data_IF_318602921766
#
_entry.id   IF_318602921766
#
_cell.length_a   1.000
_cell.length_b   1.000
_cell.length_c   1.000
_cell.angle_alpha   90.00
_cell.angle_beta   90.00
_cell.angle_gamma   90.00
#
_symmetry.space_group_name_H-M   'P 1'
#
loop_
_entity.id
_entity.type
_entity.pdbx_description
1 polymer ?
#
# COMPACT_ATOMS: atom_id res chain seq x y z
N UNK A 1 -3.16 -65.36 -83.00
CA UNK A 1 -2.62 -64.08 -82.38
C UNK A 1 -1.75 -63.38 -82.98
N UNK A 2 -1.80 -62.01 -83.08
CA UNK A 2 -2.95 -60.93 -82.39
C UNK A 2 -2.85 -59.72 -83.64
N UNK A 3 -3.90 -59.31 -83.37
CA UNK A 3 -4.06 -58.12 -84.25
C UNK A 3 -4.15 -56.77 -83.95
N UNK A 4 -3.86 -56.89 -82.60
CA UNK A 4 -4.17 -55.21 -81.36
C UNK A 4 -2.61 -55.39 -81.46
N UNK A 5 -2.89 -53.21 -81.23
CA UNK A 5 -1.58 -52.82 -80.57
C UNK A 5 -1.53 -52.87 -79.25
N UNK A 6 -0.34 -53.28 -78.49
CA UNK A 6 -0.42 -53.67 -76.97
C UNK A 6 -0.78 -52.49 -76.21
N UNK A 7 -1.68 -52.38 -75.32
CA UNK A 7 -1.81 -51.08 -74.16
C UNK A 7 -0.92 -50.81 -73.64
N UNK A 8 -0.79 -49.36 -73.50
CA UNK A 8 0.61 -48.94 -72.55
C UNK A 8 0.49 -49.35 -71.22
N UNK A 9 1.81 -49.82 -71.13
CA UNK A 9 2.45 -50.37 -69.86
C UNK A 9 2.19 -49.50 -68.74
N UNK A 10 1.51 -49.68 -67.99
CA UNK A 10 1.16 -48.65 -66.37
C UNK A 10 2.96 -48.23 -65.81
N UNK A 11 2.57 -47.14 -65.35
CA UNK A 11 3.86 -46.58 -64.21
C UNK A 11 4.22 -47.35 -63.28
N UNK A 12 5.29 -47.94 -63.16
CA UNK A 12 6.23 -48.49 -62.18
C UNK A 12 5.62 -47.59 -60.58
N UNK A 13 4.75 -47.46 -60.05
CA UNK A 13 4.35 -46.76 -58.74
C UNK A 13 5.95 -46.75 -57.91
N UNK A 14 6.83 -47.69 -57.61
CA UNK A 14 8.07 -47.28 -56.66
C UNK A 14 9.38 -46.35 -57.30
N UNK A 15 9.00 -46.07 -58.25
CA UNK A 15 9.74 -45.31 -59.45
C UNK A 15 9.19 -43.72 -59.46
N UNK A 16 7.89 -43.63 -59.69
CA UNK A 16 7.02 -42.64 -59.19
C UNK A 16 6.99 -42.07 -58.08
N UNK A 17 6.95 -43.11 -56.63
CA UNK A 17 7.03 -42.51 -55.41
C UNK A 17 8.07 -41.84 -54.93
N UNK A 18 9.34 -42.54 -55.85
CA UNK A 18 10.92 -41.91 -55.49
C UNK A 18 11.14 -40.72 -56.28
N UNK A 19 10.54 -40.77 -57.64
CA UNK A 19 10.49 -39.68 -58.82
C UNK A 19 9.91 -38.07 -57.69
N UNK A 20 8.96 -38.36 -57.08
CA UNK A 20 8.34 -37.33 -56.27
C UNK A 20 9.10 -37.34 -55.13
N UNK A 21 9.64 -37.86 -54.07
CA UNK A 21 10.14 -37.85 -53.16
C UNK A 21 11.41 -37.29 -53.24
N UNK A 22 12.07 -37.65 -54.54
CA UNK A 22 13.21 -36.54 -55.12
C UNK A 22 12.87 -35.24 -55.14
N UNK A 23 12.00 -35.07 -55.65
CA UNK A 23 12.22 -33.27 -56.14
C UNK A 23 10.96 -32.92 -54.88
N UNK A 24 10.52 -33.77 -54.08
CA UNK A 24 10.16 -32.70 -52.39
C UNK A 24 11.69 -32.38 -51.94
N UNK A 25 12.54 -33.27 -51.83
CA UNK A 25 13.93 -32.65 -51.01
C UNK A 25 14.29 -31.77 -51.85
N UNK A 26 14.61 -31.74 -52.83
CA UNK A 26 15.21 -30.74 -53.80
C UNK A 26 14.43 -29.53 -53.38
N UNK A 27 13.16 -29.55 -53.17
CA UNK A 27 12.26 -28.30 -52.59
C UNK A 27 12.52 -27.91 -51.59
N UNK A 28 12.90 -28.80 -50.38
CA UNK A 28 13.24 -28.58 -49.16
C UNK A 28 14.89 -28.11 -48.80
N UNK A 29 15.50 -28.55 -49.52
CA UNK A 29 16.71 -27.83 -49.61
C UNK A 29 16.69 -26.67 -50.08
N UNK A 30 16.12 -26.35 -51.35
CA UNK A 30 15.81 -24.69 -51.48
C UNK A 30 15.22 -24.06 -50.63
N UNK A 31 14.35 -24.11 -50.19
CA UNK A 31 13.16 -23.62 -48.65
C UNK A 31 14.32 -23.37 -47.87
N UNK A 32 14.93 -24.26 -47.56
CA UNK A 32 16.01 -24.11 -46.42
C UNK A 32 16.98 -23.24 -46.59
N UNK A 33 17.88 -23.53 -47.61
CA UNK A 33 18.61 -22.34 -48.18
C UNK A 33 18.33 -20.74 -48.36
N UNK A 34 17.11 -21.15 -49.16
CA UNK A 34 16.41 -19.42 -48.98
C UNK A 34 15.80 -18.74 -47.94
N UNK A 35 15.21 -19.67 -46.80
CA UNK A 35 14.68 -19.03 -45.35
C UNK A 35 16.26 -18.77 -44.62
N UNK A 36 17.47 -19.66 -44.75
CA UNK A 36 18.45 -19.18 -43.87
C UNK A 36 19.75 -18.16 -44.58
N UNK A 37 19.32 -17.33 -44.94
CA UNK A 37 20.11 -16.09 -45.37
C UNK A 37 20.97 -15.42 -44.51
N UNK A 38 22.18 -15.36 -44.46
CA UNK A 38 23.09 -14.24 -43.94
C UNK A 38 22.97 -13.02 -43.88
N UNK A 39 22.67 -12.08 -42.44
CA UNK A 39 22.25 -11.22 -42.11
C UNK A 39 23.06 -9.94 -41.69
N UNK A 40 23.68 -8.66 -42.78
CA UNK A 40 24.30 -7.91 -42.13
C UNK A 40 24.04 -6.75 -41.43
N UNK A 41 23.64 -6.34 -40.29
CA UNK A 41 22.98 -5.51 -39.66
C UNK A 41 23.98 -4.09 -38.91
N UNK A 42 23.72 -2.85 -38.78
CA UNK A 42 24.85 -2.23 -37.55
C UNK A 42 25.17 -2.50 -36.54
N UNK A 43 23.86 -3.53 -36.12
CA UNK A 43 24.14 -4.18 -34.79
C UNK A 43 24.71 -5.58 -35.06
N UNK A 44 25.05 -6.15 -35.41
CA UNK A 44 25.89 -7.29 -35.76
C UNK A 44 25.62 -8.68 -37.14
N UNK A 45 25.71 -9.38 -36.79
CA UNK A 45 25.77 -10.34 -38.29
C UNK A 45 25.01 -11.79 -37.18
N UNK A 46 24.47 -12.40 -38.48
CA UNK A 46 23.97 -13.41 -38.36
C UNK A 46 24.55 -14.58 -39.47
N UNK A 47 25.07 -15.12 -39.37
CA UNK A 47 25.54 -16.30 -40.38
C UNK A 47 24.99 -17.70 -40.41
N UNK A 48 24.68 -17.84 -41.67
CA UNK A 48 24.10 -19.51 -41.61
C UNK A 48 25.23 -20.35 -42.19
N UNK A 49 26.08 -21.68 -41.82
CA UNK A 49 26.63 -22.23 -42.21
C UNK A 49 25.65 -23.67 -42.59
N UNK A 50 26.20 -24.05 -43.35
CA UNK A 50 25.76 -26.04 -44.07
C UNK A 50 26.44 -26.56 -44.22
N UNK A 51 26.07 -27.84 -42.94
CA UNK A 51 26.44 -29.30 -43.18
C UNK A 51 25.96 -30.10 -44.01
N UNK A 52 26.49 -30.84 -44.95
CA UNK A 52 25.73 -31.93 -45.59
C UNK A 52 25.44 -32.91 -44.86
N UNK A 53 24.31 -33.67 -44.24
CA UNK A 53 24.15 -34.69 -44.15
C UNK A 53 23.19 -35.72 -45.04
N UNK A 54 23.51 -36.98 -45.17
CA UNK A 54 23.12 -38.12 -46.39
C UNK A 54 22.36 -38.52 -45.76
N UNK A 55 21.08 -38.97 -46.28
CA UNK A 55 19.47 -39.20 -46.30
C UNK A 55 19.43 -40.53 -47.82
N UNK A 56 19.16 -41.83 -47.14
CA UNK A 56 18.65 -42.70 -47.94
C UNK A 56 17.14 -42.58 -48.32
N UNK A 57 16.77 -42.67 -49.27
CA UNK A 57 15.38 -43.03 -49.85
C UNK A 57 14.89 -44.56 -49.41
N UNK A 58 13.77 -44.78 -48.34
CA UNK A 58 13.96 -45.98 -48.25
C UNK A 58 13.13 -47.15 -49.64
N UNK A 59 12.72 -46.55 -50.49
CA UNK A 59 11.71 -47.19 -51.13
C UNK A 59 12.80 -47.44 -52.59
N UNK A 60 13.80 -46.34 -52.81
CA UNK A 60 14.57 -46.51 -54.00
C UNK A 60 16.02 -46.87 -53.74
N UNK A 61 16.67 -46.52 -52.22
CA UNK A 61 17.98 -46.78 -51.85
C UNK A 61 19.10 -45.78 -52.67
N UNK A 62 18.09 -44.90 -52.91
CA UNK A 62 19.27 -43.35 -53.59
C UNK A 62 19.27 -42.65 -52.20
N UNK A 63 20.72 -42.11 -52.02
CA UNK A 63 20.86 -41.60 -51.22
C UNK A 63 20.86 -39.96 -51.50
N UNK A 64 20.32 -39.01 -50.97
CA UNK A 64 20.60 -37.02 -50.72
C UNK A 64 21.43 -36.83 -49.82
N UNK A 65 21.81 -35.08 -50.13
CA UNK A 65 22.44 -34.76 -49.88
C UNK A 65 21.61 -33.52 -49.48
N UNK A 66 21.41 -33.78 -47.25
CA UNK A 66 20.11 -32.70 -46.80
C UNK A 66 21.38 -31.64 -46.49
N UNK A 67 21.11 -30.25 -46.48
CA UNK A 67 21.57 -29.35 -45.92
C UNK A 67 21.06 -28.83 -44.40
N UNK A 68 22.20 -29.00 -43.90
CA UNK A 68 21.07 -28.55 -42.18
C UNK A 68 22.06 -27.41 -41.79
N UNK A 69 21.30 -26.45 -41.36
CA UNK A 69 21.48 -24.75 -41.54
C UNK A 69 22.19 -24.99 -39.67
N UNK A 70 23.69 -24.28 -39.48
CA UNK A 70 23.20 -23.79 -38.12
C UNK A 70 23.98 -21.95 -37.81
N UNK A 71 23.16 -21.60 -37.16
CA UNK A 71 22.97 -19.67 -37.34
C UNK A 71 23.94 -19.51 -36.21
N UNK A 72 25.01 -18.65 -36.62
CA UNK A 72 25.84 -18.05 -35.68
C UNK A 72 25.47 -16.77 -35.93
N UNK A 73 25.32 -16.04 -34.50
CA UNK A 73 25.21 -14.22 -34.32
C UNK A 73 26.09 -13.95 -34.01
N UNK A 74 26.77 -12.74 -34.04
CA UNK A 74 28.12 -11.66 -33.72
C UNK A 74 27.48 -10.79 -33.58
N UNK A 75 27.59 -10.04 -32.11
CA UNK A 75 27.20 -8.75 -32.22
C UNK A 75 28.51 -7.67 -32.75
N UNK A 76 28.14 -6.41 -33.29
CA UNK A 76 29.11 -5.28 -33.64
C UNK A 76 29.92 -5.03 -32.24
N UNK A 77 30.64 -4.54 -32.50
CA UNK A 77 31.88 -3.66 -31.29
C UNK A 77 31.36 -3.31 -30.27
N UNK A 78 30.48 -2.38 -30.68
CA UNK A 78 29.66 -0.95 -30.27
C UNK A 78 28.48 -1.99 -29.30
N UNK A 79 28.00 -2.92 -29.58
CA UNK A 79 27.10 -3.58 -28.81
C UNK A 79 27.29 -4.67 -28.36
N UNK A 80 28.92 -5.27 -28.41
CA UNK A 80 29.20 -6.00 -27.33
C UNK A 80 29.46 -5.33 -26.30
N UNK A 81 29.92 -3.88 -26.44
CA UNK A 81 30.46 -3.41 -25.77
C UNK A 81 29.18 -2.83 -24.43
N UNK A 82 27.82 -2.21 -25.47
CA UNK A 82 26.20 -2.03 -24.25
C UNK A 82 26.63 -3.39 -23.81
N UNK A 83 26.88 -4.54 -24.13
CA UNK A 83 25.92 -5.72 -23.66
C UNK A 83 26.97 -6.46 -22.31
N UNK A 84 27.95 -6.14 -22.78
CA UNK A 84 29.04 -6.13 -21.51
C UNK A 84 28.47 -5.34 -20.66
N UNK A 85 28.55 -3.85 -20.62
CA UNK A 85 27.94 -2.85 -19.86
C UNK A 85 26.93 -3.26 -18.98
N UNK A 86 25.73 -3.74 -19.79
CA UNK A 86 24.29 -4.19 -19.19
C UNK A 86 24.56 -5.46 -18.38
N UNK A 87 24.95 -6.25 -18.95
CA UNK A 87 25.50 -8.00 -17.86
C UNK A 87 26.39 -6.90 -16.99
N UNK A 88 27.15 -6.50 -17.12
CA UNK A 88 28.00 -5.72 -15.55
C UNK A 88 27.14 -5.12 -14.49
N UNK A 89 26.33 -4.14 -15.57
CA UNK A 89 25.22 -3.08 -14.71
C UNK A 89 24.18 -4.67 -14.20
N UNK A 90 23.76 -5.28 -14.43
CA UNK A 90 22.71 -6.65 -13.83
C UNK A 90 23.90 -7.38 -12.81
N UNK A 91 24.85 -7.63 -13.20
CA UNK A 91 25.64 -8.42 -12.24
C UNK A 91 26.06 -7.22 -10.85
N UNK A 92 26.37 -6.31 -11.41
CA UNK A 92 26.53 -5.31 -9.91
C UNK A 92 24.94 -5.30 -9.18
N UNK A 93 23.93 -5.26 -9.90
CA UNK A 93 22.60 -5.12 -9.28
C UNK A 93 22.64 -6.22 -8.42
N UNK A 94 22.96 -7.28 -8.93
CA UNK A 94 22.68 -8.83 -8.36
C UNK A 94 23.45 -8.78 -7.30
N UNK A 95 24.83 -8.58 -7.21
CA UNK A 95 25.37 -8.19 -6.30
C UNK A 95 25.72 -7.57 -5.06
N UNK A 96 24.28 -6.20 -5.29
CA UNK A 96 24.14 -4.98 -4.50
C UNK A 96 23.16 -5.70 -3.91
N UNK A 97 22.42 -6.17 -4.65
CA UNK A 97 20.91 -7.09 -3.85
C UNK A 97 21.33 -8.34 -2.94
N UNK A 98 22.33 -9.27 -3.45
CA UNK A 98 23.24 -10.28 -2.36
C UNK A 98 23.85 -9.52 -1.02
N UNK A 99 24.11 -8.57 -1.19
CA UNK A 99 24.99 -7.54 0.02
C UNK A 99 23.80 -6.91 0.59
N UNK A 100 22.98 -6.44 0.17
CA UNK A 100 21.74 -5.24 1.08
C UNK A 100 20.85 -6.46 1.48
N UNK A 101 20.70 -7.49 0.90
CA UNK A 101 19.86 -8.42 1.79
C UNK A 101 20.23 -9.35 3.15
N UNK A 102 21.81 -9.24 3.06
CA UNK A 102 23.00 -9.35 3.43
C UNK A 102 23.09 -8.89 5.00
N UNK A 103 22.81 -7.57 4.59
CA UNK A 103 22.97 -5.97 5.87
C UNK A 103 21.47 -6.53 6.23
N UNK A 104 20.27 -6.52 5.36
CA UNK A 104 18.88 -6.82 6.02
C UNK A 104 19.08 -7.98 7.08
N UNK A 105 19.12 -8.96 6.70
CA UNK A 105 19.08 -10.34 7.35
C UNK A 105 19.75 -10.23 8.75
N UNK A 106 20.63 -9.56 8.68
CA UNK A 106 21.79 -9.13 9.68
C UNK A 106 21.07 -7.80 10.84
N UNK A 107 20.26 -7.18 9.82
CA UNK A 107 19.36 -6.38 10.69
C UNK A 107 18.51 -6.70 11.51
N UNK A 108 17.19 -7.26 10.60
CA UNK A 108 16.43 -8.24 11.26
C UNK A 108 16.91 -9.58 12.17
N UNK A 109 18.08 -9.72 12.37
CA UNK A 109 18.03 -10.71 13.18
C UNK A 109 18.67 -10.56 14.09
N UNK A 110 18.61 -9.43 14.72
CA UNK A 110 19.44 -8.30 15.92
C UNK A 110 17.56 -8.14 16.73
N UNK A 111 17.83 -8.32 17.92
CA UNK A 111 16.26 -7.33 18.68
C UNK A 111 17.20 -5.84 18.87
N UNK A 112 16.24 -5.12 18.34
CA UNK A 112 16.35 -3.31 18.71
C UNK A 112 17.06 -3.33 20.06
N UNK A 113 17.98 -2.68 20.33
CA UNK A 113 19.07 -2.20 21.36
C UNK A 113 18.22 -0.74 22.04
N UNK A 114 17.71 -0.83 22.93
CA UNK A 114 16.91 0.16 23.63
C UNK A 114 17.96 0.61 24.90
N UNK A 115 18.94 0.10 25.17
CA UNK A 115 19.53 -0.20 26.13
C UNK A 115 20.23 1.87 26.57
N UNK A 116 20.71 2.28 25.40
CA UNK A 116 21.00 4.01 25.25
C UNK A 116 20.00 4.85 25.31
N UNK A 117 18.69 4.28 25.31
CA UNK A 117 17.75 5.12 25.15
C UNK A 117 17.65 6.30 26.68
N UNK A 118 16.96 7.31 26.49
CA UNK A 118 16.82 7.89 27.56
C UNK A 118 15.70 7.14 28.51
N UNK A 119 16.07 7.34 29.66
CA UNK A 119 15.50 6.70 30.84
C UNK A 119 13.82 7.84 30.75
N UNK A 120 12.74 6.94 30.73
CA UNK A 120 11.30 7.59 30.96
C UNK A 120 10.97 8.06 32.29
N UNK A 121 10.11 9.28 32.08
CA UNK A 121 9.97 9.58 33.09
C UNK A 121 9.32 8.83 34.63
N UNK A 122 9.82 8.81 35.70
CA UNK A 122 9.19 7.71 36.44
C UNK A 122 7.79 8.12 37.22
N UNK A 123 6.61 7.96 36.97
CA UNK A 123 5.32 8.73 37.56
C UNK A 123 5.37 8.19 38.94
N UNK A 124 5.83 7.41 39.49
CA UNK A 124 6.26 7.12 41.38
C UNK A 124 6.54 8.10 41.91
N UNK A 125 7.83 8.61 41.26
CA UNK A 125 8.67 9.66 41.68
C UNK A 125 7.80 10.95 41.69
N UNK A 126 6.47 11.24 41.04
CA UNK A 126 5.60 12.28 41.13
C UNK A 126 4.74 11.92 42.58
N UNK A 127 5.58 12.68 43.56
CA UNK A 127 4.01 12.42 44.68
C UNK A 127 3.23 13.59 44.85
N UNK A 128 2.07 13.60 45.25
CA UNK A 128 1.34 14.60 45.04
C UNK A 128 1.61 15.30 46.37
N UNK A 129 1.52 16.68 46.02
CA UNK A 129 1.34 17.96 47.04
C UNK A 129 1.09 17.53 48.06
N UNK A 130 1.68 17.51 49.21
CA UNK A 130 1.60 17.35 50.79
C UNK A 130 1.29 18.61 51.58
N UNK A 131 0.01 19.73 51.60
CA UNK A 131 -0.90 20.94 51.92
C UNK A 131 -0.28 20.97 53.38
N UNK A 132 -0.45 22.19 53.64
CA UNK A 132 0.33 22.45 55.24
C UNK A 132 -1.05 22.75 55.03
N UNK A 133 -2.52 22.52 56.13
CA UNK A 133 -3.33 23.53 56.81
C UNK A 133 -3.40 24.39 57.53
N UNK A 134 -4.43 25.55 57.08
CA UNK A 134 -4.34 26.42 58.05
C UNK A 134 -4.85 26.59 59.17
N UNK A 135 -4.07 27.59 60.06
CA UNK A 135 -4.80 27.41 61.64
C UNK A 135 -5.94 27.80 62.15
N UNK A 136 -6.34 27.38 62.76
CA UNK A 136 -7.48 27.74 64.03
C UNK A 136 -7.19 29.50 64.12
N UNK A 137 -8.28 30.72 64.40
CA UNK A 137 -8.23 31.48 64.49
C UNK A 137 -7.93 31.83 66.20
N UNK A 138 -6.75 32.91 66.70
CA UNK A 138 -6.64 33.07 67.65
C UNK A 138 -7.31 33.36 68.86
N UNK A 139 -7.65 33.03 69.99
CA UNK A 139 -8.31 33.05 71.69
C UNK A 139 -7.92 34.81 71.72
N UNK A 140 -8.91 35.75 71.27
CA UNK A 140 -8.87 36.94 71.67
C UNK A 140 -9.69 37.05 72.95
N UNK A 141 -8.86 38.39 73.60
CA UNK A 141 -8.91 38.36 75.01
C UNK A 141 -10.74 39.44 74.89
N UNK A 142 -11.53 38.92 75.41
CA UNK A 142 -12.65 40.00 75.30
C UNK A 142 -13.53 40.41 76.66
N UNK A 143 -12.47 39.87 77.93
CA UNK A 143 -12.66 41.08 78.86
C UNK A 143 -11.38 41.70 79.29
N UNK A 144 -11.56 42.93 80.26
CA UNK A 144 -10.78 43.79 80.68
C UNK A 144 -10.69 43.44 82.20
N UNK A 145 -9.31 43.54 82.50
CA UNK A 145 -8.79 43.09 83.96
C UNK A 145 -9.63 44.09 84.40
N UNK A 146 -10.27 43.86 86.26
CA UNK A 146 -10.92 44.70 87.14
C UNK A 146 -10.00 45.92 87.63
N UNK A 147 -10.48 46.86 87.29
CA UNK A 147 -10.07 48.20 87.98
C UNK A 147 -10.01 48.41 89.33
N UNK A 148 -11.18 47.76 89.82
CA UNK A 148 -12.04 47.57 91.30
C UNK A 148 -12.85 48.38 91.28
N UNK A 149 -13.63 48.81 92.73
CA UNK A 149 -15.17 49.19 92.43
C UNK A 149 -14.76 51.08 92.76
N UNK A 150 -15.71 51.66 92.09
CA UNK A 150 -16.26 52.78 92.66
C UNK A 150 -16.19 53.50 93.53
N UNK A 151 -15.69 54.40 93.94
CA UNK A 151 -16.38 55.31 94.98
C UNK A 151 -17.37 56.22 94.65
N UNK A 152 -18.54 55.82 95.19
CA UNK A 152 -19.89 56.44 94.86
C UNK A 152 -20.40 57.57 95.74
N UNK A 153 -19.74 57.12 96.97
CA UNK A 153 -20.27 58.19 98.52
C UNK A 153 -19.05 58.45 99.16
N UNK A 154 -19.05 59.96 99.45
CA UNK A 154 -18.51 60.33 100.73
C UNK A 154 -18.68 60.88 101.70
N UNK A 155 -19.45 59.31 102.33
CA UNK A 155 -19.95 60.22 103.77
C UNK A 155 -19.09 60.17 104.93
N UNK A 156 -18.94 61.43 105.22
CA UNK A 156 -18.37 61.64 106.43
C UNK A 156 -19.17 61.62 107.29
N UNK A 157 -18.84 60.83 108.50
CA UNK A 157 -19.79 60.84 109.72
C UNK A 157 -18.97 61.94 110.92
N UNK A 158 -19.91 63.04 110.50
CA UNK A 158 -19.65 64.03 111.20
C UNK A 158 -20.34 64.20 112.89
N UNK A 159 -19.70 63.41 113.67
CA UNK A 159 -20.24 63.42 114.99
C UNK A 159 -19.47 65.26 115.73
N UNK A 160 -20.32 66.25 114.82
CA UNK A 160 -20.30 67.39 115.85
C UNK A 160 -20.03 67.13 116.91
N UNK A 161 -20.71 66.14 118.20
CA UNK A 161 -21.02 66.46 119.50
C UNK A 161 -19.76 66.07 119.94
N UNK A 162 -18.73 65.04 119.70
CA UNK A 162 -17.72 65.04 120.18
C UNK A 162 -16.46 66.10 119.72
N UNK A 163 -16.79 66.44 118.73
CA UNK A 163 -15.58 68.07 118.57
C UNK A 163 -16.07 69.31 119.09
N UNK A 164 -17.57 69.12 119.68
CA UNK A 164 -18.29 70.15 120.24
C UNK A 164 -18.06 69.95 121.94
N UNK A 165 -18.34 68.70 121.88
CA UNK A 165 -17.53 68.76 123.70
C UNK A 165 -15.90 68.49 124.30
N UNK A 166 -15.39 67.85 123.22
CA UNK A 166 -13.63 68.50 123.47
C UNK A 166 -13.46 69.78 123.63
N UNK A 167 -14.10 70.74 122.69
CA UNK A 167 -13.65 72.33 122.94
C UNK A 167 -14.19 72.89 124.11
N UNK A 168 -16.21 72.35 124.30
CA UNK A 168 -16.80 72.79 125.69
C UNK A 168 -15.64 72.58 126.79
N UNK A 169 -15.33 70.72 126.73
CA UNK A 169 -14.70 70.66 128.14
C UNK A 169 -13.14 71.29 128.61
N UNK A 170 -12.67 72.39 127.56
CA UNK A 170 -11.30 73.36 127.42
C UNK A 170 -11.83 74.47 128.03
N UNK A 171 -13.30 74.40 127.28
CA UNK A 171 -13.77 76.24 127.67
C UNK A 171 -14.23 76.48 128.96
N UNK A 172 -14.87 75.35 129.35
CA UNK A 172 -16.20 75.81 130.70
C UNK A 172 -15.24 75.56 131.78
N UNK A 173 -13.88 74.65 132.33
CA UNK A 173 -13.49 75.35 133.56
C UNK A 173 -13.15 76.99 133.52
N UNK A 174 -12.46 77.38 132.33
CA UNK A 174 -12.08 78.65 131.95
C UNK A 174 -13.49 79.82 132.18
N UNK A 175 -14.47 79.18 131.26
CA UNK A 175 -16.01 80.10 131.93
C UNK A 175 -16.20 80.10 132.97
N UNK A 176 -15.98 79.21 133.72
CA UNK A 176 -16.75 78.78 135.24
C UNK A 176 -15.52 79.65 136.41
N UNK A 177 -14.33 79.67 136.13
CA UNK A 177 -13.39 80.50 136.59
C UNK A 177 -13.82 82.16 136.48
N UNK A 178 -13.90 82.76 135.29
CA UNK A 178 -14.08 83.86 135.16
C UNK A 178 -15.57 84.45 135.91
N UNK A 179 -16.58 83.40 135.65
CA UNK A 179 -17.57 83.54 136.51
C UNK A 179 -17.65 83.48 138.08
N UNK A 180 -16.97 82.97 138.55
CA UNK A 180 -16.51 82.90 139.73
C UNK A 180 -16.03 83.95 140.39
N UNK A 181 -15.21 84.47 139.77
CA UNK A 181 -14.39 85.84 139.58
C UNK A 181 -15.23 86.90 139.47
N UNK A 182 -16.04 87.19 138.53
CA UNK A 182 -17.14 88.12 138.49
C UNK A 182 -18.26 87.96 139.63
N UNK A 183 -18.98 87.02 140.08
CA UNK A 183 -19.48 87.17 141.28
C UNK A 183 -19.04 87.13 142.10
N UNK A 184 -17.83 87.11 143.20
CA UNK A 184 -16.94 87.45 143.88
C UNK A 184 -16.58 89.13 143.84
N UNK A 185 -16.31 89.65 142.39
CA UNK A 185 -16.39 91.08 142.21
C UNK A 185 -17.57 91.90 142.71
N UNK A 186 -18.64 91.69 142.01
CA UNK A 186 -20.01 92.06 142.59
C UNK A 186 -20.72 92.29 144.09
N UNK A 187 -20.22 91.42 144.49
CA UNK A 187 -20.31 90.98 146.48
C UNK A 187 -19.44 91.43 147.29
N UNK A 188 -18.01 91.94 146.47
CA UNK A 188 -17.14 92.85 147.01
C UNK A 188 -17.49 94.51 146.57
N UNK A 189 -18.36 94.27 145.86
CA UNK A 189 -19.38 95.80 145.35
C UNK A 189 -20.15 96.26 146.13
N UNK A 190 -20.96 95.20 147.09
CA UNK A 190 -21.82 95.42 147.73
C UNK A 190 -23.33 95.00 146.87
N UNK A 191 -23.06 94.47 145.71
CA UNK A 191 -24.50 93.92 144.58
C UNK A 191 -24.72 92.83 145.13
N UNK A 192 -25.84 92.58 146.08
CA UNK A 192 -26.57 90.75 146.17
C UNK A 192 -27.00 90.63 144.89
N UNK A 193 -27.20 89.41 145.43
CA UNK A 193 -28.26 88.47 144.10
C UNK A 193 -29.68 88.87 144.50
N UNK A 194 -30.03 89.21 143.54
CA UNK A 194 -31.16 89.29 143.48
C UNK A 194 -31.66 91.09 143.22
N UNK A 195 -30.84 91.82 142.92
CA UNK A 195 -31.05 93.67 142.52
C UNK A 195 -30.62 93.32 141.16
N UNK A 196 -31.34 94.34 140.59
CA UNK A 196 -31.35 94.86 139.08
C UNK A 196 -30.29 95.00 138.52
N UNK A 197 -28.95 95.33 138.75
CA UNK A 197 -27.71 95.47 138.30
C UNK A 197 -26.91 94.07 138.59
N UNK A 198 -27.13 92.97 139.94
CA UNK A 198 -26.60 92.00 139.73
C UNK A 198 -26.80 90.94 138.31
N UNK A 199 -28.04 91.33 138.45
CA UNK A 199 -29.07 90.06 137.00
C UNK A 199 -28.45 90.75 135.77
N UNK A 200 -28.42 92.30 135.33
CA UNK A 200 -27.71 92.57 134.37
C UNK A 200 -25.83 91.95 134.19
N UNK A 201 -25.19 92.44 134.79
CA UNK A 201 -24.24 91.87 134.72
C UNK A 201 -24.07 90.21 134.88
N UNK A 202 -24.60 89.62 135.46
CA UNK A 202 -24.90 88.03 135.45
C UNK A 202 -24.95 87.90 133.70
N UNK A 203 -26.34 88.28 133.61
CA UNK A 203 -26.85 88.30 131.91
C UNK A 203 -25.75 88.60 130.97
N UNK A 204 -24.76 89.99 130.98
CA UNK A 204 -24.31 90.33 129.86
C UNK A 204 -22.67 88.79 130.47
N UNK A 205 -22.38 88.52 130.80
CA UNK A 205 -21.53 87.43 131.11
C UNK A 205 -21.73 86.25 130.54
N UNK A 206 -23.13 85.78 130.81
CA UNK A 206 -23.87 84.74 130.29
C UNK A 206 -23.79 84.80 128.84
N UNK A 207 -24.25 86.26 127.99
CA UNK A 207 -24.10 86.12 126.60
C UNK A 207 -23.02 86.32 126.11
N UNK A 208 -21.71 87.17 127.04
CA UNK A 208 -20.22 86.46 126.41
C UNK A 208 -19.98 85.65 126.34
N UNK A 209 -20.10 84.21 127.22
CA UNK A 209 -19.85 82.49 127.57
C UNK A 209 -20.68 82.61 125.90
N UNK A 210 -22.04 82.32 126.27
CA UNK A 210 -22.85 82.10 124.95
C UNK A 210 -22.00 82.10 123.48
N UNK A 211 -21.62 83.53 123.26
CA UNK A 211 -20.92 83.80 122.19
C UNK A 211 -19.48 83.25 122.01
N UNK A 212 -18.94 83.17 122.52
CA UNK A 212 -17.82 82.12 122.86
C UNK A 212 -18.01 80.88 122.43
N UNK A 213 -19.32 80.24 123.25
CA UNK A 213 -19.64 78.90 122.56
C UNK A 213 -20.14 78.80 121.20
N UNK A 214 -20.63 79.99 120.48
CA UNK A 214 -21.29 80.05 119.43
C UNK A 214 -20.42 80.28 118.34
N UNK A 215 -18.85 80.87 118.53
CA UNK A 215 -17.66 81.09 117.73
C UNK A 215 -17.41 79.44 117.86
N UNK A 216 -17.17 78.91 118.85
CA UNK A 216 -16.74 77.27 119.01
C UNK A 216 -17.29 76.56 117.38
N UNK A 217 -18.60 76.73 118.08
CA UNK A 217 -19.23 75.85 117.17
C UNK A 217 -19.43 76.17 115.18
N UNK A 218 -19.56 77.88 115.13
CA UNK A 218 -18.82 77.99 113.87
C UNK A 218 -17.72 78.02 113.16
N UNK A 219 -16.17 77.64 114.08
CA UNK A 219 -15.23 77.17 113.88
C UNK A 219 -15.20 75.57 112.95
N UNK A 220 -15.80 74.87 114.05
CA UNK A 220 -16.36 73.66 114.39
C UNK A 220 -16.71 72.96 112.60
N UNK A 221 -17.88 74.25 112.11
CA UNK A 221 -18.67 73.90 110.86
C UNK A 221 -17.51 74.55 109.73
N UNK A 222 -16.71 74.66 109.79
CA UNK A 222 -15.82 75.51 108.68
C UNK A 222 -14.89 74.40 108.74
N UNK A 223 -14.38 73.72 109.70
CA UNK A 223 -13.64 72.72 109.78
C UNK A 223 -14.16 71.34 108.96
N UNK A 224 -15.65 71.46 109.44
CA UNK A 224 -16.57 70.19 108.96
C UNK A 224 -16.73 70.57 107.16
N UNK A 225 -16.52 71.79 106.65
CA UNK A 225 -17.07 72.05 105.52
C UNK A 225 -15.64 71.47 104.66
N UNK A 226 -13.89 71.71 105.30
CA UNK A 226 -13.20 70.93 105.43
C UNK A 226 -12.66 69.84 104.98
N UNK A 227 -12.93 68.85 105.98
CA UNK A 227 -13.27 67.38 105.91
C UNK A 227 -13.73 66.78 105.15
N UNK A 228 -15.58 67.66 104.63
CA UNK A 228 -15.79 67.16 103.55
C UNK A 228 -15.22 67.91 102.65
N UNK A 229 -14.70 68.54 101.94
CA UNK A 229 -13.79 68.82 100.69
C UNK A 229 -12.79 67.33 100.94
N UNK A 230 -11.99 67.64 101.59
CA UNK A 230 -10.72 66.53 101.49
C UNK A 230 -11.21 65.33 101.27
N UNK A 231 -12.46 64.39 101.68
CA UNK A 231 -13.18 63.12 101.79
C UNK A 231 -13.68 63.43 100.11
N UNK A 232 -14.28 64.48 99.59
CA UNK A 232 -14.54 64.58 97.93
C UNK A 232 -13.20 63.92 97.10
N UNK A 233 -11.88 64.83 97.53
CA UNK A 233 -11.05 65.22 96.70
C UNK A 233 -10.12 63.73 96.93
N UNK A 234 -10.38 62.93 97.88
CA UNK A 234 -9.90 61.99 97.92
C UNK A 234 -11.00 60.64 96.82
N UNK A 235 -12.36 60.63 97.18
CA UNK A 235 -12.76 60.11 96.07
C UNK A 235 -12.94 60.22 94.94
N UNK A 236 -12.73 61.48 94.06
CA UNK A 236 -12.53 62.21 93.06
C UNK A 236 -11.12 61.60 92.41
N UNK A 237 -9.91 61.39 93.72
CA UNK A 237 -8.88 60.66 93.41
C UNK A 237 -8.60 59.47 92.82
N UNK A 238 -9.48 58.24 93.46
CA UNK A 238 -9.52 57.27 93.61
C UNK A 238 -10.43 56.98 92.05
N UNK A 239 -11.60 57.40 92.20
CA UNK A 239 -12.23 56.91 90.37
C UNK A 239 -11.36 57.78 89.28
N UNK A 240 -10.71 58.64 89.51
CA UNK A 240 -9.78 59.16 88.22
C UNK A 240 -8.55 57.71 88.39
N UNK A 241 -7.67 57.72 89.29
CA UNK A 241 -6.91 56.51 89.37
C UNK A 241 -7.11 55.10 88.61
N UNK A 242 -8.92 54.99 88.83
CA UNK A 242 -9.55 53.72 88.60
C UNK A 242 -9.65 53.73 87.10
N UNK A 243 -9.96 55.22 86.34
CA UNK A 243 -10.30 55.57 85.11
C UNK A 243 -9.03 55.50 84.20
N UNK A 244 -7.90 55.79 85.07
CA UNK A 244 -6.51 55.35 84.47
C UNK A 244 -6.55 53.81 84.17
N UNK A 245 -6.56 53.28 85.29
CA UNK A 245 -5.94 51.73 85.25
C UNK A 245 -7.16 51.49 84.58
N UNK A 246 -8.32 51.73 84.39
CA UNK A 246 -9.52 51.16 83.55
C UNK A 246 -8.99 50.91 82.08
N UNK A 247 -8.56 52.18 81.60
CA UNK A 247 -8.21 52.42 80.17
C UNK A 247 -6.55 52.04 80.19
N UNK A 248 -5.80 51.64 80.77
CA UNK A 248 -4.36 50.81 80.48
C UNK A 248 -4.95 49.64 80.11
N UNK A 249 -5.84 49.19 81.12
CA UNK A 249 -6.20 47.31 80.91
C UNK A 249 -7.18 47.40 79.40
N UNK A 250 -7.89 48.22 79.05
CA UNK A 250 -8.22 48.22 77.76
C UNK A 250 -7.23 48.23 76.69
N UNK A 251 -6.18 49.17 76.47
CA UNK A 251 -5.02 49.78 75.67
C UNK A 251 -4.47 48.14 75.89
N UNK A 252 -3.94 47.77 76.53
CA UNK A 252 -2.96 46.17 77.24
C UNK A 252 -4.00 45.13 76.25
N UNK A 253 -5.40 45.22 76.48
CA UNK A 253 -5.83 43.66 75.94
C UNK A 253 -6.32 44.29 74.17
N UNK A 254 -6.41 45.60 73.82
CA UNK A 254 -6.54 45.86 72.36
C UNK A 254 -5.35 45.51 71.51
N UNK A 255 -3.67 45.94 72.15
CA UNK A 255 -3.00 45.44 71.97
C UNK A 255 -2.76 44.10 71.63
N UNK A 256 -2.79 43.19 72.71
CA UNK A 256 -2.66 41.68 72.84
C UNK A 256 -3.59 41.53 71.50
N UNK A 257 -4.81 41.49 71.66
CA UNK A 257 -5.49 41.39 70.45
C UNK A 257 -4.83 41.46 69.02
N UNK A 258 -4.45 42.38 69.24
CA UNK A 258 -4.19 43.19 67.47
C UNK A 258 -2.64 42.05 67.08
N UNK A 259 -1.77 42.04 67.73
CA UNK A 259 -0.70 41.32 67.86
C UNK A 259 -1.03 40.13 67.66
N UNK A 260 -2.39 38.99 68.23
CA UNK A 260 -2.55 38.01 67.95
C UNK A 260 -3.29 37.89 66.87
N UNK A 261 -3.74 39.06 66.20
CA UNK A 261 -4.74 38.94 64.85
C UNK A 261 -3.69 39.19 63.86
N UNK A 262 -2.24 39.34 64.06
CA UNK A 262 -1.04 39.72 63.43
C UNK A 262 -0.47 38.42 62.87
N UNK A 263 0.20 38.29 64.00
CA UNK A 263 0.98 37.04 63.88
C UNK A 263 -0.24 35.67 62.82
N UNK A 264 -1.78 35.54 63.76
CA UNK A 264 -2.45 34.47 62.73
C UNK A 264 -2.49 34.96 61.26
N UNK A 265 -2.55 36.23 60.75
CA UNK A 265 -2.52 36.67 59.55
C UNK A 265 -1.29 36.45 58.77
N UNK A 266 -0.22 36.51 59.42
CA UNK A 266 1.37 36.20 58.88
C UNK A 266 1.63 34.64 59.12
N UNK A 267 0.80 33.76 59.67
CA UNK A 267 0.75 32.70 59.62
C UNK A 267 0.36 31.68 58.38
N UNK A 268 -1.11 32.69 58.35
CA UNK A 268 -1.96 32.27 57.05
C UNK A 268 -1.42 32.19 56.10
N UNK A 269 -0.38 33.78 55.79
CA UNK A 269 0.28 34.26 54.63
C UNK A 269 1.58 33.06 54.02
N UNK A 270 2.29 32.90 55.50
CA UNK A 270 3.28 31.66 55.29
C UNK A 270 2.63 30.33 54.63
N UNK A 271 1.65 30.09 55.39
CA UNK A 271 1.06 28.70 55.13
C UNK A 271 0.43 28.68 53.52
N UNK A 272 -0.47 29.61 52.67
CA UNK A 272 -0.65 29.68 51.65
C UNK A 272 0.70 29.92 50.56
N UNK A 273 1.58 30.61 51.06
CA UNK A 273 2.94 30.92 49.93
C UNK A 273 3.77 29.82 50.14
N UNK A 274 3.95 28.62 51.22
CA UNK A 274 4.33 27.50 51.15
C UNK A 274 3.32 26.04 50.47
N UNK A 275 2.04 26.43 50.37
CA UNK A 275 1.45 25.76 49.95
C UNK A 275 1.23 25.96 48.15
N UNK A 276 1.28 27.03 47.60
CA UNK A 276 1.86 27.76 46.24
C UNK A 276 2.89 27.18 45.44
N UNK A 277 3.84 27.24 46.52
CA UNK A 277 5.82 26.26 46.53
C UNK A 277 5.31 24.94 46.00
N UNK A 278 4.50 24.10 47.11
CA UNK A 278 4.33 22.60 46.66
C UNK A 278 3.60 22.49 44.94
N UNK A 279 2.64 23.32 44.70
CA UNK A 279 2.19 23.09 43.66
C UNK A 279 2.96 23.73 42.65
N UNK A 280 3.66 24.59 42.46
CA UNK A 280 4.82 24.95 41.82
C UNK A 280 6.05 23.68 41.43
N UNK A 281 6.17 23.27 42.13
CA UNK A 281 7.03 21.83 42.26
C UNK A 281 6.68 21.18 41.72
N UNK A 282 5.20 20.79 42.12
CA UNK A 282 4.56 19.68 41.58
C UNK A 282 4.62 19.77 40.11
N UNK A 283 3.94 20.97 39.88
CA UNK A 283 3.84 21.04 38.36
C UNK A 283 5.63 21.00 37.52
N UNK A 284 6.57 21.84 37.98
CA UNK A 284 7.69 21.58 37.66
C UNK A 284 8.09 20.06 37.37
N UNK A 285 7.90 19.31 38.55
CA UNK A 285 8.42 17.51 38.56
C UNK A 285 7.57 17.06 37.20
N UNK A 286 5.93 17.29 36.74
CA UNK A 286 4.99 16.68 35.95
C UNK A 286 5.73 17.33 34.72
N UNK A 287 6.11 18.51 34.39
CA UNK A 287 6.75 19.18 33.11
C UNK A 287 7.80 18.54 32.82
N UNK A 288 8.92 17.89 34.10
CA UNK A 288 9.84 17.41 33.42
C UNK A 288 9.90 16.22 33.18
N UNK A 289 8.65 14.85 33.58
CA UNK A 289 8.18 13.79 33.57
C UNK A 289 7.71 13.78 32.12
N UNK A 290 6.90 14.99 31.51
CA UNK A 290 6.37 14.97 30.34
C UNK A 290 7.70 14.82 29.22
N UNK A 291 8.45 15.63 29.98
CA UNK A 291 9.37 16.19 28.85
C UNK A 291 10.33 14.92 28.78
N UNK A 292 10.66 14.14 29.68
CA UNK A 292 11.56 12.64 29.81
C UNK A 292 10.59 11.57 28.67
N UNK A 293 9.78 11.97 29.43
CA UNK A 293 8.77 10.89 28.08
C UNK A 293 8.46 11.18 26.61
N UNK A 294 8.97 12.77 26.09
CA UNK A 294 9.03 13.00 24.67
C UNK A 294 10.24 12.96 24.10
N UNK A 295 11.39 13.05 24.93
CA UNK A 295 12.89 12.92 24.62
C UNK A 295 12.68 11.15 24.25
N UNK A 296 12.32 10.43 25.04
CA UNK A 296 12.14 8.93 25.12
C UNK A 296 11.65 8.61 23.81
N UNK A 297 9.86 9.24 23.72
CA UNK A 297 9.34 9.18 22.44
C UNK A 297 10.29 9.27 21.43
N UNK A 298 11.01 10.75 20.97
CA UNK A 298 11.51 11.15 20.08
C UNK A 298 12.65 10.46 19.30
N UNK A 299 13.48 9.73 20.57
CA UNK A 299 14.56 8.92 20.26
C UNK A 299 14.38 7.33 19.62
N UNK A 300 13.26 7.05 20.25
CA UNK A 300 12.93 5.57 19.40
C UNK A 300 12.10 5.83 18.32
N UNK A 301 11.68 6.74 18.13
CA UNK A 301 11.03 7.20 16.68
C UNK A 301 12.31 7.12 15.77
N UNK A 302 13.23 7.69 15.96
CA UNK A 302 14.21 8.17 15.21
C UNK A 302 15.18 6.64 15.15
N UNK A 303 15.24 5.74 16.47
CA UNK A 303 15.75 4.64 16.25
C UNK A 303 15.19 3.57 15.31
N UNK A 304 13.90 3.35 14.92
CA UNK A 304 12.46 2.72 14.35
C UNK A 304 12.82 3.75 13.00
N UNK A 305 13.28 4.90 12.49
CA UNK A 305 13.31 5.57 11.42
C UNK A 305 14.58 5.21 10.72
N UNK A 306 15.59 5.07 11.38
CA UNK A 306 17.05 4.59 11.07
C UNK A 306 17.17 3.29 10.89
N UNK A 307 16.28 2.23 11.53
CA UNK A 307 15.83 0.60 10.90
C UNK A 307 15.23 0.50 9.98
N UNK A 308 13.59 1.72 9.65
CA UNK A 308 13.28 1.52 8.36
C UNK A 308 13.57 1.99 7.26
N UNK A 309 14.21 2.98 7.04
CA UNK A 309 15.42 3.78 5.71
C UNK A 309 15.74 2.75 5.17
N UNK A 310 16.67 1.60 5.47
CA UNK A 310 17.53 0.46 4.78
C UNK A 310 16.81 -0.41 4.17
N UNK A 311 15.16 -0.66 4.76
CA UNK A 311 14.55 -1.57 4.05
C UNK A 311 13.82 -0.76 2.81
N UNK A 312 13.48 0.31 3.48
CA UNK A 312 12.87 0.99 2.07
C UNK A 312 13.79 1.47 0.93
N UNK A 313 14.96 1.51 0.98
CA UNK A 313 15.87 1.33 0.27
C UNK A 313 16.60 0.21 -0.55
N UNK A 314 16.11 -0.85 -0.06
CA UNK A 314 15.84 -1.71 -0.33
C UNK A 314 14.51 -2.59 -1.50
N UNK A 315 13.87 -1.71 -1.14
CA UNK A 315 12.44 -2.17 -2.13
C UNK A 315 12.58 -1.54 -3.31
N UNK A 316 13.27 -0.20 -3.30
CA UNK A 316 13.45 0.94 -4.56
C UNK A 316 14.66 0.70 -5.36
N UNK A 317 15.64 -0.19 -5.00
CA UNK A 317 16.76 -0.98 -6.01
C UNK A 317 16.39 -2.01 -6.51
N UNK A 318 15.08 -2.56 -5.85
CA UNK A 318 15.12 -4.07 -6.96
C UNK A 318 14.15 -4.04 -7.78
N UNK A 319 13.45 -2.72 -8.19
CA UNK A 319 12.27 -2.43 -8.97
C UNK A 319 12.89 -1.33 -10.13
N UNK A 320 14.09 -1.65 -10.17
CA UNK A 320 15.06 -0.84 -12.00
C UNK A 320 14.70 -2.10 -12.56
N UNK A 321 14.22 -1.53 -13.83
CA UNK A 321 14.78 -1.23 -15.30
C UNK A 321 15.18 -2.50 -15.75
N UNK A 322 14.18 -2.93 -16.96
CA UNK A 322 14.65 -4.34 -18.17
C UNK A 322 15.14 -3.48 -19.52
N UNK A 323 16.56 -4.08 -19.64
CA UNK A 323 17.26 -3.52 -20.96
C UNK A 323 16.55 -4.68 -22.28
N UNK A 324 15.92 -3.95 -23.48
CA UNK A 324 16.07 -4.42 -24.42
C UNK A 324 16.57 -5.14 -25.40
N UNK A 325 16.63 -6.56 -25.20
CA UNK A 325 17.78 -6.53 -26.54
C UNK A 325 18.06 -6.41 -28.11
N UNK A 326 18.53 -6.27 -28.57
CA UNK A 326 18.29 -5.71 -30.35
C UNK A 326 17.76 -7.48 -30.42
N UNK A 327 16.60 -7.14 -31.56
CA UNK A 327 16.21 -8.66 -32.38
C UNK A 327 16.37 -8.56 -34.04
N UNK A 328 16.88 -9.65 -34.50
CA UNK A 328 17.19 -9.86 -35.96
C UNK A 328 15.86 -10.46 -36.59
N UNK A 329 15.36 -9.69 -37.86
CA UNK A 329 14.00 -9.91 -38.58
C UNK A 329 14.51 -11.65 -39.21
N UNK A 330 13.20 -11.76 -38.87
CA UNK A 330 13.27 -13.51 -39.00
C UNK A 330 13.06 -13.46 -40.89
N UNK A 331 13.83 -13.74 -41.97
CA UNK A 331 13.77 -13.65 -43.24
C UNK A 331 12.44 -14.39 -44.08
N UNK A 332 11.59 -13.57 -44.10
CA UNK A 332 10.39 -13.92 -44.96
C UNK A 332 10.45 -14.87 -46.08
N UNK A 333 10.86 -15.98 -46.01
CA UNK A 333 10.77 -17.04 -47.71
C UNK A 333 9.53 -17.28 -47.61
N UNK A 334 8.50 -17.25 -48.95
CA UNK A 334 7.88 -17.80 -49.33
C UNK A 334 8.13 -19.37 -49.83
N UNK A 335 7.47 -20.51 -49.18
CA UNK A 335 8.04 -21.70 -49.29
C UNK A 335 7.62 -21.91 -51.16
N UNK A 336 8.92 -22.33 -51.55
CA UNK A 336 8.41 -23.28 -53.00
C UNK A 336 7.56 -24.11 -52.95
N UNK A 337 6.72 -24.64 -53.89
CA UNK A 337 5.60 -25.54 -53.83
C UNK A 337 5.91 -26.97 -53.88
N UNK A 338 5.67 -27.99 -53.48
CA UNK A 338 6.72 -29.29 -53.79
C UNK A 338 5.74 -29.41 -55.28
N UNK A 339 6.25 -30.62 -55.84
CA UNK A 339 5.85 -30.82 -57.25
C UNK A 339 4.73 -32.24 -57.18
N UNK A 340 3.69 -32.49 -57.40
CA UNK A 340 3.07 -33.31 -57.47
C UNK A 340 3.31 -34.39 -58.53
N UNK A 341 4.66 -35.10 -58.73
CA UNK A 341 5.12 -35.86 -60.12
C UNK A 341 4.10 -37.37 -60.09
N UNK A 342 3.68 -37.87 -58.70
CA UNK A 342 2.65 -38.45 -59.11
C UNK A 342 1.44 -38.50 -60.02
N UNK A 343 1.08 -37.24 -59.93
CA UNK A 343 0.10 -36.65 -60.18
C UNK A 343 -0.34 -36.73 -61.83
N UNK A 344 1.17 -36.10 -62.59
CA UNK A 344 1.39 -35.66 -63.55
C UNK A 344 1.78 -36.91 -64.26
N UNK A 345 2.53 -37.73 -63.56
CA UNK A 345 2.47 -39.36 -64.31
C UNK A 345 1.15 -40.22 -64.42
N UNK A 346 0.34 -39.97 -63.53
CA UNK A 346 -1.16 -40.92 -63.86
C UNK A 346 -1.53 -39.74 -64.88
N UNK A 347 -1.73 -38.43 -65.08
CA UNK A 347 -2.44 -37.84 -65.62
C UNK A 347 -2.20 -38.36 -67.35
N UNK A 348 -0.90 -38.07 -67.85
CA UNK A 348 -0.26 -38.53 -68.75
C UNK A 348 -0.68 -40.25 -69.25
N UNK A 349 -0.56 -41.13 -67.67
CA UNK A 349 -1.09 -41.92 -68.21
C UNK A 349 -2.70 -42.67 -69.03
N UNK A 350 -3.27 -41.73 -67.74
CA UNK A 350 -4.97 -41.59 -68.42
C UNK A 350 -4.90 -40.93 -69.69
N UNK A 351 -3.98 -40.33 -70.14
CA UNK A 351 -4.09 -39.62 -72.02
C UNK A 351 -3.84 -40.65 -72.78
N UNK A 352 -2.70 -41.35 -72.28
CA UNK A 352 -1.77 -42.40 -73.14
C UNK A 352 -3.41 -43.45 -73.03
N UNK A 353 -3.89 -44.26 -72.20
CA UNK A 353 -5.11 -44.86 -72.34
C UNK A 353 -6.61 -44.55 -73.01
N UNK A 354 -6.75 -43.03 -72.83
CA UNK A 354 -7.59 -42.69 -73.39
C UNK A 354 -7.49 -42.34 -74.97
N UNK A 355 -6.54 -42.22 -75.83
CA UNK A 355 -5.56 -42.46 -77.13
C UNK A 355 -5.99 -44.18 -77.70
N UNK A 356 -5.73 -44.70 -76.81
CA UNK A 356 -5.97 -46.35 -77.20
C UNK A 356 -6.78 -46.82 -77.21
N UNK A 357 -8.05 -46.41 -76.00
CA UNK A 357 -9.56 -46.97 -76.10
C UNK A 357 -10.52 -46.45 -77.58
N UNK A 358 -9.94 -44.83 -78.08
CA UNK A 358 -10.18 -44.06 -79.10
C UNK A 358 -9.78 -44.65 -80.61
N UNK A 359 -8.92 -45.49 -80.62
CA UNK A 359 -8.51 -46.43 -81.73
C UNK A 359 -8.51 -47.98 -81.74
N UNK A 360 -9.39 -48.31 -80.89
CA UNK A 360 -9.63 -49.79 -80.66
C UNK A 360 -11.53 -49.78 -81.17
N UNK A 361 -11.80 -48.61 -80.95
CA UNK A 361 -13.41 -48.48 -81.08
C UNK A 361 -13.44 -48.10 -82.93
N UNK A 362 -12.46 -47.33 -83.77
CA UNK A 362 -12.03 -47.07 -84.50
C UNK A 362 -11.55 -48.24 -86.40
N UNK A 363 -11.44 -49.18 -85.23
CA UNK A 363 -11.11 -50.51 -86.13
C UNK A 363 -12.70 -51.23 -85.91
N UNK A 364 -13.31 -51.58 -85.13
CA UNK A 364 -14.47 -52.44 -85.32
C UNK A 364 -15.36 -51.79 -86.27
N UNK A 365 -15.51 -50.71 -86.54
CA UNK A 365 -16.32 -49.88 -87.51
C UNK A 365 -16.17 -50.30 -88.86
N UNK A 366 -13.92 -50.84 -89.43
CA UNK A 366 -13.33 -50.63 -90.25
C UNK A 366 -14.22 -52.18 -90.73
N UNK A 367 -13.95 -53.34 -89.86
CA UNK A 367 -14.11 -54.29 -89.92
C UNK A 367 -15.68 -54.78 -89.97
N UNK A 368 -16.51 -54.38 -89.43
CA UNK A 368 -17.84 -54.19 -90.32
C UNK A 368 -18.11 -53.90 -91.26
N UNK A 369 -17.81 -53.05 -92.27
CA UNK A 369 -18.30 -52.93 -93.49
C UNK A 369 -17.79 -53.63 -94.65
N UNK A 370 -16.76 -54.38 -94.23
CA UNK A 370 -15.39 -55.04 -95.87
C UNK A 370 -16.64 -56.57 -95.99
N UNK A 371 -18.01 -57.55 -94.46
CA UNK A 371 -18.09 -58.51 -94.62
C UNK A 371 -19.82 -58.27 -95.45
N UNK A 372 -20.06 -57.01 -95.65
CA UNK A 372 -21.53 -56.79 -96.41
C UNK A 372 -21.77 -57.13 -97.94
N UNK A 373 -20.44 -57.01 -98.70
CA UNK A 373 -20.13 -57.76 -100.12
C UNK A 373 -20.37 -59.02 -100.67
N UNK A 374 -21.39 -59.29 -101.07
CA UNK A 374 -21.65 -60.74 -102.14
C UNK A 374 -21.33 -61.82 -101.84
N UNK A 375 -21.63 -62.43 -100.98
CA UNK A 375 -21.28 -64.22 -101.08
C UNK A 375 -22.06 -65.19 -102.10
N UNK A 376 -21.44 -66.16 -102.80
CA UNK A 376 -21.83 -66.96 -103.87
C UNK A 376 -21.69 -66.08 -105.46
N UNK A 377 -19.92 -66.55 -106.13
CA UNK A 377 -19.77 -66.60 -107.39
C UNK A 377 -18.52 -67.15 -107.66
N UNK A 378 -18.14 -67.79 -108.49
CA UNK A 378 -16.71 -68.18 -109.49
C UNK A 378 -17.21 -66.50 -110.09
N UNK A 379 -15.62 -65.94 -110.09
CA UNK A 379 -15.33 -64.72 -110.66
C UNK A 379 -14.53 -64.80 -112.09
N UNK A 380 -14.73 -63.97 -113.13
CA UNK A 380 -13.85 -63.61 -114.54
C UNK A 380 -12.71 -63.51 -114.12
N UNK A 381 -11.48 -64.35 -114.41
CA UNK A 381 -10.47 -64.51 -113.71
C UNK A 381 -9.17 -64.81 -114.91
N UNK A 382 -9.71 -64.10 -116.35
CA UNK A 382 -9.31 -64.73 -117.60
C UNK A 382 -7.91 -63.24 -117.61
N UNK A 383 -6.88 -63.73 -118.20
CA UNK A 383 -5.58 -62.84 -118.17
C UNK A 383 -6.22 -61.72 -119.71
N UNK A 384 -6.83 -62.30 -120.72
CA UNK A 384 -7.31 -62.04 -121.74
C UNK A 384 -7.97 -60.27 -121.79
N UNK A 385 -9.74 -61.21 -120.40
CA UNK A 385 -10.11 -59.84 -119.96
C UNK A 385 -9.75 -58.82 -119.06
N UNK A 386 -8.08 -58.55 -118.61
CA UNK A 386 -7.37 -57.97 -117.58
C UNK A 386 -6.69 -57.32 -118.44
N UNK A 387 -6.38 -55.93 -118.07
CA UNK A 387 -5.03 -55.33 -117.96
C UNK A 387 -4.64 -54.63 -116.63
N UNK A 388 -3.66 -54.00 -116.69
CA UNK A 388 -2.94 -53.26 -115.74
C UNK A 388 -2.71 -54.72 -114.26
N UNK A 389 -2.07 -55.79 -114.71
CA UNK A 389 -1.78 -56.91 -114.21
C UNK A 389 -0.59 -56.18 -113.37
N UNK A 390 -0.89 -56.21 -111.84
CA UNK A 390 0.59 -56.65 -111.27
C UNK A 390 0.46 -57.35 -109.84
N UNK A 391 1.82 -58.10 -109.72
CA UNK A 391 1.85 -59.60 -108.71
C UNK A 391 1.85 -58.58 -107.63
N UNK A 392 0.52 -58.61 -107.00
CA UNK A 392 0.80 -57.92 -105.02
C UNK A 392 1.02 -59.23 -104.16
N UNK A 393 0.73 -60.10 -104.36
CA UNK A 393 1.43 -61.35 -103.33
C UNK A 393 1.13 -62.93 -103.77
N UNK A 394 0.97 -63.52 -103.18
CA UNK A 394 0.61 -65.24 -103.34
C UNK A 394 0.14 -65.62 -102.28
N UNK A 395 -0.69 -66.36 -102.64
CA UNK A 395 -1.84 -67.29 -101.50
C UNK A 395 -2.29 -68.47 -101.71
N UNK A 396 -1.84 -69.50 -100.92
CA UNK A 396 -2.21 -70.84 -100.92
C UNK A 396 -1.17 -71.49 -102.57
N UNK A 397 0.01 -70.72 -102.84
CA UNK A 397 0.98 -71.43 -103.99
C UNK A 397 0.09 -70.93 -104.94
N UNK A 398 -0.56 -70.24 -105.29
CA UNK A 398 -1.69 -69.09 -106.33
C UNK A 398 -1.02 -67.50 -106.31
N UNK A 399 -0.42 -67.10 -107.24
CA UNK A 399 -0.19 -66.01 -107.38
C UNK A 399 -1.47 -64.75 -107.57
N UNK A 400 -1.36 -63.84 -106.69
CA UNK A 400 -2.23 -62.96 -106.34
C UNK A 400 -2.13 -61.32 -107.39
N UNK A 401 -3.17 -61.20 -107.63
CA UNK A 401 -2.59 -59.70 -108.57
C UNK A 401 -3.67 -58.85 -108.57
N UNK A 402 -2.88 -57.47 -108.77
CA UNK A 402 -3.79 -56.21 -108.46
C UNK A 402 -4.48 -56.28 -110.12
N UNK A 403 -5.72 -55.94 -110.55
CA UNK A 403 -5.71 -55.55 -112.16
C UNK A 403 -7.34 -54.87 -112.36
N UNK A 404 -7.28 -54.43 -113.28
CA UNK A 404 -8.09 -53.87 -113.89
C UNK A 404 -9.63 -54.81 -115.14
N UNK A 405 -10.14 -54.78 -115.02
CA UNK A 405 -10.99 -55.25 -116.38
C UNK A 405 -11.09 -54.51 -117.32
N UNK A 406 -11.05 -55.17 -118.62
CA UNK A 406 -10.75 -54.53 -120.04
C UNK A 406 -11.58 -54.76 -120.85
N UNK A 407 -11.91 -54.18 -122.12
CA UNK A 407 -13.20 -54.43 -122.91
C UNK A 407 -14.69 -53.87 -122.38
N UNK A 408 -15.80 -54.60 -122.57
CA UNK A 408 -16.88 -54.43 -122.19
C UNK A 408 -16.96 -55.22 -120.68
N UNK A 409 -15.98 -55.93 -119.96
CA UNK A 409 -16.09 -55.77 -118.50
C UNK A 409 -14.99 -54.95 -117.77
N UNK A 410 -14.88 -54.04 -118.39
CA UNK A 410 -14.64 -52.68 -117.39
C UNK A 410 -15.16 -52.25 -116.51
N UNK A 411 -14.74 -52.30 -115.48
CA UNK A 411 -15.98 -51.35 -114.34
C UNK A 411 -15.16 -50.29 -113.80
N UNK A 412 -14.42 -49.39 -114.51
CA UNK A 412 -13.63 -48.68 -113.75
C UNK A 412 -12.61 -48.96 -112.03
N UNK A 413 -12.65 -49.32 -112.31
CA UNK A 413 -11.81 -50.19 -110.54
C UNK A 413 -10.66 -51.10 -110.83
N UNK A 414 -10.09 -50.96 -109.53
CA UNK A 414 -9.06 -52.23 -109.68
C UNK A 414 -9.13 -53.44 -109.03
N UNK A 415 -9.10 -54.64 -109.25
CA UNK A 415 -9.28 -56.03 -108.10
C UNK A 415 -8.49 -56.64 -108.11
N UNK A 416 -8.16 -57.26 -106.93
CA UNK A 416 -7.10 -58.28 -106.38
C UNK A 416 -7.72 -59.61 -107.01
N UNK A 417 -6.86 -60.53 -107.39
CA UNK A 417 -7.94 -61.60 -107.50
C UNK A 417 -6.19 -62.77 -109.08
N UNK A 418 -6.76 -63.93 -108.70
CA UNK A 418 -5.82 -64.56 -109.26
C UNK A 418 -6.01 -64.96 -111.01
N UNK A 419 -4.90 -65.29 -111.60
CA UNK A 419 -4.76 -65.56 -113.06
C UNK A 419 -5.78 -66.70 -113.36
N UNK A 420 -6.44 -67.08 -113.89
CA UNK A 420 -6.90 -68.16 -114.22
C UNK A 420 -5.98 -68.81 -115.09
N UNK A 421 -5.48 -68.59 -116.04
CA UNK A 421 -4.64 -69.28 -116.81
C UNK A 421 -2.86 -69.86 -115.99
N UNK A 422 -2.86 -69.28 -114.64
CA UNK A 422 -1.60 -69.41 -114.13
C UNK A 422 -2.59 -70.98 -112.95
N UNK A 423 -3.46 -70.84 -112.40
CA UNK A 423 -4.56 -71.60 -112.12
C UNK A 423 -4.88 -72.99 -112.62
N UNK A 424 -5.46 -72.48 -113.85
CA UNK A 424 -5.74 -74.02 -114.63
C UNK A 424 -4.85 -74.51 -114.61
N UNK A 425 -3.35 -74.75 -114.75
CA UNK A 425 -1.65 -75.42 -114.75
C UNK A 425 -1.77 -75.86 -113.45
N UNK A 426 -2.25 -75.18 -112.32
CA UNK A 426 -2.23 -76.24 -111.40
C UNK A 426 -3.00 -77.25 -110.43
N UNK A 427 -4.54 -76.39 -110.91
CA UNK A 427 -5.66 -76.46 -110.16
C UNK A 427 -7.03 -76.73 -111.37
N UNK A 428 -7.17 -77.49 -112.14
CA UNK A 428 -7.65 -77.69 -113.68
C UNK A 428 -8.94 -77.65 -113.21
N UNK A 429 -9.32 -78.77 -111.86
CA UNK A 429 -11.05 -78.77 -111.51
C UNK A 429 -11.22 -77.17 -111.00
N UNK A 430 -10.55 -76.11 -110.41
CA UNK A 430 -11.53 -74.86 -109.77
C UNK A 430 -11.72 -73.57 -111.27
N UNK A 431 -10.92 -74.23 -112.55
CA UNK A 431 -11.25 -73.12 -113.68
C UNK A 431 -12.41 -73.62 -114.77
N UNK A 432 -13.05 -72.92 -114.73
CA UNK A 432 -14.33 -72.92 -115.92
C UNK A 432 -14.27 -72.12 -117.11
N UNK A 433 -14.66 -72.65 -118.11
CA UNK A 433 -14.97 -72.46 -119.59
C UNK A 433 -16.41 -71.49 -119.97
N UNK A 434 -16.57 -70.39 -119.88
CA UNK A 434 -18.21 -69.89 -120.52
C UNK A 434 -18.04 -70.05 -121.82
N UNK A 435 -19.39 -70.12 -122.04
CA UNK A 435 -20.07 -70.31 -123.88
C UNK A 435 -19.21 -69.00 -124.49
N UNK A 436 -18.46 -67.63 -123.58
CA UNK A 436 -18.20 -66.90 -124.89
C UNK A 436 -16.69 -67.15 -124.94
N UNK A 437 -16.14 -68.19 -124.41
CA UNK A 437 -14.54 -68.66 -124.38
C UNK A 437 -13.59 -68.22 -123.47
N UNK A 438 -14.26 -67.19 -122.65
CA UNK A 438 -12.97 -66.96 -121.35
C UNK A 438 -13.26 -67.69 -119.99
N UNK A 439 -12.32 -67.61 -119.30
CA UNK A 439 -12.21 -68.31 -118.16
C UNK A 439 -12.58 -67.82 -116.89
N UNK A 440 -13.34 -68.93 -115.94
CA UNK A 440 -13.55 -67.86 -114.46
C UNK A 440 -12.95 -68.90 -113.35
N UNK A 441 -12.78 -68.45 -112.20
CA UNK A 441 -11.67 -69.23 -111.39
C UNK A 441 -13.27 -69.12 -110.23
N UNK A 442 -13.06 -70.52 -109.97
CA UNK A 442 -14.39 -70.49 -108.40
C UNK A 442 -13.50 -70.96 -106.96
N UNK A 443 -13.16 -69.17 -106.70
CA UNK A 443 -12.24 -68.83 -105.89
C UNK A 443 -12.65 -70.31 -104.52
N UNK A 444 -13.94 -70.28 -103.86
CA UNK A 444 -14.19 -70.94 -102.89
C UNK A 444 -13.47 -72.81 -103.03
N UNK A 445 -13.30 -72.95 -104.19
CA UNK A 445 -12.58 -74.23 -104.73
C UNK A 445 -11.42 -74.30 -104.69
N UNK A 446 -10.87 -72.97 -105.21
CA UNK A 446 -9.38 -72.48 -105.28
C UNK A 446 -9.12 -72.57 -103.60
N UNK A 447 -9.27 -71.96 -103.02
CA UNK A 447 -8.75 -71.59 -101.51
C UNK A 447 -9.47 -72.40 -100.24
N UNK A 448 -10.72 -73.24 -101.05
CA UNK A 448 -10.75 -73.85 -99.73
C UNK A 448 -11.84 -73.13 -98.81
N UNK A 449 -12.28 -71.67 -99.22
CA UNK A 449 -12.99 -70.66 -98.68
C UNK A 449 -14.35 -71.46 -98.30
N UNK A 450 -14.78 -72.70 -97.04
CA UNK A 450 -16.28 -72.87 -97.20
C UNK A 450 -16.38 -74.22 -96.99
N UNK A 451 -15.37 -75.12 -96.72
CA UNK A 451 -15.42 -76.31 -95.93
C UNK A 451 -14.68 -76.73 -94.36
N UNK A 452 -15.42 -76.47 -93.37
CA UNK A 452 -15.51 -76.46 -92.13
C UNK A 452 -14.66 -78.03 -92.23
N UNK A 453 -14.05 -78.37 -91.72
CA UNK A 453 -13.77 -79.82 -90.03
C UNK A 453 -13.82 -79.04 -89.07
#
# INVERSE_FOLDING_TARGET
MGLYGSAPKSPDPQETASAQTATNIGTAVANNVMGNVNQVTPDGKLTYTYTTQKWTDPLSGKVYDLQVPTATQELSAEQKAIKGQTDAAELNMATLANTQSGKLNNLLGKPIDISSAPTGGNAGAIGLPQYQQFGGGPNLQTSVGNAGDITKSFDVDFDTSRYEQALMDRLNPQLEQDRAALETRLANQGLQPGSEAYNRAIDQASRQSNDARISAILNAGQEQSRIAGLARDQASFQNAAQQQQFGQNVTSAGFGNDAKQQMYQNQNTSTAANNALKDQTFNAQQSKFNMANQQRAQYLNELYAQRNQPINEIIGLMSGAQVNSPSFVPTQSNPMPTVDYAGLVQQDYANKMGAYNQQQGNMQSLFGGLLGFGGHLASLSDKRAKKDIKKVGELKGHGLYEYAYRGKHNDGKRHIGVMAQEVEKKRPDAVFRRRDGLRQVNYGALFNAGRKK
#
